data_IF_114383163953
#
_entry.id   IF_114383163953
#
_cell.length_a   1.000
_cell.length_b   1.000
_cell.length_c   1.000
_cell.angle_alpha   90.00
_cell.angle_beta   90.00
_cell.angle_gamma   90.00
#
_symmetry.space_group_name_H-M   'P 1'
#
loop_
_entity.id
_entity.type
_entity.pdbx_description
1 polymer ?
#
# COMPACT_ATOMS: atom_id res chain seq x y z
N UNK A 1 -22.84 -12.29 4.53
CA UNK A 1 -21.64 -13.03 5.16
C UNK A 1 -21.40 -12.01 6.05
N UNK A 2 -20.38 -12.01 7.27
CA UNK A 2 -19.99 -11.53 8.22
C UNK A 2 -18.84 -10.77 7.88
N UNK A 3 -18.23 -9.55 7.67
CA UNK A 3 -17.03 -8.99 7.08
C UNK A 3 -16.00 -9.40 8.25
N UNK A 4 -15.05 -9.91 8.07
CA UNK A 4 -13.94 -10.10 8.78
C UNK A 4 -13.37 -9.11 9.32
N UNK A 5 -13.43 -8.75 10.87
CA UNK A 5 -12.79 -7.39 11.64
C UNK A 5 -11.41 -7.58 11.00
N UNK A 6 -10.53 -8.15 10.99
CA UNK A 6 -9.08 -7.87 10.56
C UNK A 6 -9.27 -7.52 9.20
N UNK A 7 -9.63 -7.72 8.39
CA UNK A 7 -9.80 -6.75 6.89
C UNK A 7 -10.52 -5.40 6.84
N UNK A 8 -11.21 -5.41 7.97
CA UNK A 8 -12.03 -3.75 8.29
C UNK A 8 -10.78 -2.95 9.36
N UNK A 9 -10.02 -3.55 9.97
CA UNK A 9 -8.72 -2.97 10.58
C UNK A 9 -7.85 -2.71 9.37
N UNK A 10 -7.60 -3.75 8.38
CA UNK A 10 -6.31 -3.32 7.46
C UNK A 10 -6.69 -1.98 6.77
N UNK A 11 -7.92 -1.92 6.09
CA UNK A 11 -8.37 -1.01 5.29
C UNK A 11 -8.14 0.55 6.17
N UNK A 12 -8.74 0.49 7.16
CA UNK A 12 -8.99 1.63 8.05
C UNK A 12 -7.60 2.16 8.56
N UNK A 13 -6.63 0.85 8.48
CA UNK A 13 -5.05 1.32 8.62
C UNK A 13 -4.27 2.05 7.72
N UNK A 14 -4.53 1.36 6.58
CA UNK A 14 -4.52 2.11 4.97
C UNK A 14 -4.74 3.58 4.87
N UNK A 15 -6.18 3.75 4.81
CA UNK A 15 -6.64 5.06 4.86
C UNK A 15 -6.40 5.61 5.70
N UNK A 16 -5.89 5.52 7.66
CA UNK A 16 -5.66 6.47 8.35
C UNK A 16 -3.98 6.79 7.93
N UNK A 17 -3.18 5.90 7.74
CA UNK A 17 -1.85 6.14 6.99
C UNK A 17 -1.75 6.66 5.64
N UNK A 18 -2.27 6.85 5.02
CA UNK A 18 -2.25 7.44 3.49
C UNK A 18 -2.64 9.04 3.70
N UNK A 19 -3.70 8.89 4.53
CA UNK A 19 -4.24 10.38 4.75
C UNK A 19 -2.93 10.99 5.81
N UNK A 20 -2.50 10.59 6.61
CA UNK A 20 -1.23 10.79 7.31
C UNK A 20 -0.13 11.31 6.93
N UNK A 21 0.42 10.17 5.87
CA UNK A 21 1.37 10.27 4.82
C UNK A 21 1.38 11.48 3.85
N UNK A 22 -0.17 11.68 4.01
CA UNK A 22 -0.04 13.02 2.78
C UNK A 22 0.27 14.36 3.54
N UNK A 23 -0.05 14.65 4.60
CA UNK A 23 -0.06 15.85 5.49
C UNK A 23 1.33 15.89 5.45
N UNK A 24 2.14 14.60 6.06
CA UNK A 24 3.97 14.54 6.40
C UNK A 24 4.48 14.89 5.04
N UNK A 25 4.09 14.59 4.02
CA UNK A 25 4.41 14.49 2.49
C UNK A 25 4.72 16.04 2.58
N UNK A 26 3.40 16.73 2.54
CA UNK A 26 3.50 18.12 1.77
C UNK A 26 4.02 18.84 2.67
N UNK A 27 4.52 18.57 4.18
CA UNK A 27 5.38 19.57 4.58
C UNK A 27 6.40 19.54 4.49
N UNK A 28 6.94 18.12 4.35
CA UNK A 28 8.33 17.55 4.15
C UNK A 28 9.09 18.35 2.80
N UNK A 29 8.13 18.43 1.56
CA UNK A 29 8.55 19.14 0.28
C UNK A 29 9.72 20.25 0.19
N UNK A 30 8.84 21.39 0.92
CA UNK A 30 10.01 22.40 1.63
C UNK A 30 11.21 21.90 2.43
N UNK A 31 11.37 21.11 3.40
CA UNK A 31 12.47 20.41 4.23
C UNK A 31 13.76 20.23 3.43
N UNK A 32 14.82 21.17 3.94
CA UNK A 32 16.11 21.04 2.49
C UNK A 32 16.73 19.90 2.73
N UNK A 33 16.32 19.13 4.00
CA UNK A 33 16.54 17.80 4.44
C UNK A 33 16.84 16.41 3.52
N UNK A 34 15.56 17.18 3.43
CA UNK A 34 14.74 15.99 2.96
C UNK A 34 14.88 15.64 1.30
N UNK A 35 14.59 17.56 0.73
CA UNK A 35 14.77 17.65 -0.58
C UNK A 35 16.14 16.80 -1.22
N UNK A 36 17.47 16.94 -0.23
CA UNK A 36 18.90 16.54 -0.28
C UNK A 36 18.92 15.25 -0.31
N UNK A 37 18.28 14.57 0.47
CA UNK A 37 17.98 13.25 0.55
C UNK A 37 17.15 12.34 -0.92
N UNK A 38 15.99 13.14 -1.29
CA UNK A 38 15.38 12.49 -2.43
C UNK A 38 16.39 13.21 -3.93
N UNK A 39 17.05 14.06 -3.60
CA UNK A 39 17.97 14.72 -4.91
C UNK A 39 19.57 13.39 -5.12
N UNK A 40 19.88 12.65 -4.05
CA UNK A 40 20.72 11.34 -4.01
C UNK A 40 20.23 10.41 -4.60
N UNK A 41 18.83 10.02 -4.90
CA UNK A 41 18.63 8.98 -5.69
C UNK A 41 19.00 9.21 -7.20
N UNK A 42 18.83 7.75 -7.57
CA UNK A 42 18.58 8.05 -9.11
C UNK A 42 17.45 8.08 -10.19
N UNK A 43 16.47 8.45 -9.42
CA UNK A 43 14.98 8.70 -9.91
C UNK A 43 15.33 10.10 -9.81
N UNK A 44 14.43 10.99 -10.97
CA UNK A 44 14.23 12.72 -10.63
C UNK A 44 13.21 13.00 -9.65
N UNK A 45 13.25 14.04 -9.26
CA UNK A 45 12.22 14.29 -7.95
C UNK A 45 10.98 14.62 -8.68
N UNK A 46 10.40 14.97 -9.27
CA UNK A 46 9.04 15.04 -10.13
C UNK A 46 8.58 13.83 -10.06
N UNK A 47 9.55 12.46 -10.74
CA UNK A 47 8.91 11.21 -10.63
C UNK A 47 8.19 10.49 -9.16
N UNK A 48 9.77 11.16 -8.17
CA UNK A 48 9.53 10.66 -6.96
C UNK A 48 8.16 11.25 -6.47
N UNK A 49 8.09 12.22 -6.42
CA UNK A 49 6.54 12.65 -6.00
C UNK A 49 4.96 12.31 -6.85
N UNK A 50 5.28 12.08 -7.95
CA UNK A 50 4.15 11.50 -8.90
C UNK A 50 4.23 10.00 -8.28
N UNK A 51 5.05 9.25 -8.67
CA UNK A 51 5.15 8.01 -7.59
C UNK A 51 4.38 7.84 -6.39
N UNK A 52 4.78 8.96 -5.58
CA UNK A 52 4.43 8.94 -4.25
C UNK A 52 2.61 9.36 -3.98
N UNK A 53 2.48 10.48 -4.82
CA UNK A 53 0.98 10.90 -4.71
C UNK A 53 0.28 9.57 -5.13
N UNK A 54 0.47 9.12 -6.34
CA UNK A 54 0.22 8.04 -7.38
C UNK A 54 -0.16 6.90 -6.43
N UNK A 55 1.05 6.55 -5.65
CA UNK A 55 0.63 5.69 -4.18
C UNK A 55 -0.32 5.50 -3.51
N UNK A 56 -0.25 6.72 -2.97
CA UNK A 56 -1.67 7.61 -2.15
C UNK A 56 -2.80 7.19 -2.92
N UNK A 57 -3.28 7.38 -3.98
CA UNK A 57 -4.60 7.39 -4.36
C UNK A 57 -4.50 6.15 -4.28
N UNK A 58 -4.18 5.30 -4.91
CA UNK A 58 -3.68 3.95 -5.45
C UNK A 58 -4.07 2.77 -3.67
N UNK A 59 -3.33 3.13 -2.75
CA UNK A 59 -4.13 2.79 -1.42
C UNK A 59 -5.28 3.18 -0.61
N UNK A 60 -5.53 4.48 -1.11
CA UNK A 60 -7.26 4.56 -1.07
C UNK A 60 -8.01 4.03 -1.66
N UNK A 61 -8.29 3.86 -3.16
CA UNK A 61 -8.86 3.34 -3.54
C UNK A 61 -9.11 1.61 -3.69
N UNK A 62 -7.66 0.67 -3.22
CA UNK A 62 -7.77 -0.44 -2.97
C UNK A 62 -8.47 -0.61 -1.35
N UNK A 63 -7.38 0.91 -0.70
CA UNK A 63 -8.78 -0.21 1.26
C UNK A 63 -10.10 0.33 0.86
N UNK A 64 -10.80 1.36 -0.19
CA UNK A 64 -12.26 1.46 -0.33
C UNK A 64 -13.06 0.12 -0.80
N UNK A 65 -11.91 -0.63 -1.90
CA UNK A 65 -12.24 -1.46 -2.62
C UNK A 65 -12.04 -2.65 -2.04
N UNK A 66 -11.57 -3.01 -0.49
CA UNK A 66 -11.49 -3.96 0.19
C UNK A 66 -12.91 -3.82 1.53
N UNK A 67 -12.90 -2.14 1.67
CA UNK A 67 -14.37 -2.34 2.73
C UNK A 67 -15.17 -2.86 2.33
N UNK A 68 -15.64 -2.67 0.84
CA UNK A 68 -16.20 -3.30 0.18
C UNK A 68 -16.91 -4.84 -0.42
N UNK A 69 -15.66 -5.47 -0.02
CA UNK A 69 -15.83 -6.76 0.05
C UNK A 69 -14.90 -7.20 -1.52
N UNK A 70 -14.39 -6.25 -2.53
CA UNK A 70 -14.04 -6.07 -3.67
C UNK A 70 -12.48 -6.91 -3.76
N UNK A 71 -12.40 -8.13 -4.38
CA UNK A 71 -11.08 -9.22 -4.36
C UNK A 71 -9.75 -7.82 -5.23
N UNK A 72 -10.10 -7.60 -5.86
CA UNK A 72 -9.01 -6.73 -7.09
C UNK A 72 -8.36 -5.63 -6.29
N UNK A 73 -9.00 -5.19 -5.04
CA UNK A 73 -8.76 -4.29 -3.90
C UNK A 73 -7.15 -4.53 -3.13
N UNK A 74 -6.85 -5.90 -2.76
CA UNK A 74 -6.19 -6.34 -2.39
C UNK A 74 -5.03 -6.62 -3.22
N UNK A 75 -5.51 -6.69 -4.41
CA UNK A 75 -4.35 -7.38 -5.76
C UNK A 75 -4.09 -6.15 -5.77
N UNK A 76 -4.65 -5.11 -6.00
CA UNK A 76 -3.84 -4.04 -6.64
C UNK A 76 -3.11 -3.03 -5.39
N UNK A 77 -3.57 -3.48 -3.83
CA UNK A 77 -2.51 -3.00 -2.88
C UNK A 77 -1.05 -3.63 -2.87
N UNK A 78 -1.70 -5.00 -3.37
CA UNK A 78 -0.53 -5.89 -3.58
C UNK A 78 0.54 -5.58 -3.84
N UNK A 79 0.19 -5.66 -5.75
CA UNK A 79 1.10 -5.07 -6.67
C UNK A 79 1.46 -4.17 -6.54
N UNK A 80 0.74 -2.76 -6.30
CA UNK A 80 1.45 -1.80 -6.10
C UNK A 80 2.37 -1.69 -4.97
N UNK A 81 2.36 -1.90 -3.80
CA UNK A 81 3.25 -2.39 -2.93
C UNK A 81 4.74 -3.22 -3.18
N UNK A 82 4.17 -4.08 -4.17
CA UNK A 82 5.69 -4.95 -4.66
C UNK A 82 6.15 -3.89 -5.86
N UNK A 83 5.58 -3.13 -6.49
CA UNK A 83 6.49 -2.49 -7.71
C UNK A 83 6.96 -1.25 -7.25
N UNK A 84 6.42 -0.86 -5.91
CA UNK A 84 6.93 0.38 -5.68
C UNK A 84 8.57 -0.62 -4.51
N UNK A 85 8.58 -1.05 -4.06
CA UNK A 85 9.46 -2.22 -3.37
C UNK A 85 10.43 -2.14 -4.05
N UNK A 86 10.71 -2.80 -5.40
CA UNK A 86 11.25 -3.32 -6.53
C UNK A 86 12.22 -1.90 -6.79
N UNK A 87 11.44 -0.63 -7.03
CA UNK A 87 11.46 0.70 -7.88
C UNK A 87 12.34 0.91 -6.57
N UNK A 88 11.98 1.04 -5.71
CA UNK A 88 13.21 1.13 -4.23
C UNK A 88 14.17 0.72 -4.30
N UNK A 89 14.14 -0.38 -4.14
CA UNK A 89 15.26 -1.35 -3.91
C UNK A 89 16.76 -1.42 -5.35
N UNK A 90 16.07 -1.14 -6.81
CA UNK A 90 16.85 -0.22 -7.28
C UNK A 90 17.43 1.41 -7.55
N UNK A 91 16.44 1.64 -6.67
CA UNK A 91 16.99 3.44 -6.81
C UNK A 91 17.56 3.97 -5.77
N UNK A 92 17.37 3.16 -4.29
CA UNK A 92 17.49 3.60 -3.13
C UNK A 92 18.71 3.61 -2.72
N UNK A 93 20.03 4.44 -2.35
CA UNK A 93 21.11 4.02 -1.86
C UNK A 93 21.33 3.28 -0.51
N UNK A 94 20.17 3.61 0.27
CA UNK A 94 19.89 2.95 1.62
C UNK A 94 18.73 1.70 1.38
N UNK A 95 19.41 0.91 1.40
CA UNK A 95 18.97 -0.49 0.85
C UNK A 95 18.17 -0.89 2.11
N UNK A 96 18.59 -0.57 3.37
CA UNK A 96 18.09 -1.47 4.77
C UNK A 96 16.95 -0.52 5.27
N UNK A 97 17.13 0.78 4.92
CA UNK A 97 15.55 0.84 5.11
C UNK A 97 14.37 0.87 4.70
N UNK A 98 14.49 -0.24 3.79
CA UNK A 98 13.42 -1.32 3.15
C UNK A 98 13.51 -1.97 3.91
N UNK A 99 13.84 -3.06 4.80
CA UNK A 99 13.26 -3.75 5.77
C UNK A 99 12.30 -3.66 6.50
N UNK A 100 12.03 -2.50 7.22
CA UNK A 100 11.07 -2.22 7.90
C UNK A 100 9.57 -2.29 6.85
N UNK A 101 9.40 -1.76 5.90
CA UNK A 101 8.49 -1.75 4.67
C UNK A 101 8.23 -3.09 4.03
N UNK A 102 9.15 -3.55 4.16
CA UNK A 102 8.91 -5.11 3.55
C UNK A 102 8.68 -6.29 4.72
N UNK A 103 8.46 -5.45 5.81
CA UNK A 103 7.89 -6.63 6.99
C UNK A 103 6.60 -5.75 7.17
N UNK A 104 6.49 -4.62 7.09
CA UNK A 104 4.80 -4.48 6.96
C UNK A 104 4.31 -4.82 6.20
N UNK A 105 4.71 -4.98 4.27
CA UNK A 105 3.90 -5.69 3.92
C UNK A 105 3.75 -6.73 3.23
N UNK A 106 4.81 -7.75 3.99
CA UNK A 106 4.50 -8.80 4.70
C UNK A 106 3.51 -9.68 5.07
N UNK A 107 3.48 -8.66 6.52
CA UNK A 107 2.51 -9.01 7.60
C UNK A 107 0.84 -8.33 6.79
N UNK A 108 1.00 -7.40 6.28
CA UNK A 108 -0.58 -7.14 5.24
C UNK A 108 -0.54 -8.19 3.94
N UNK A 109 0.15 -8.80 3.80
CA UNK A 109 -0.12 -9.46 2.89
C UNK A 109 -0.41 -11.09 3.36
N UNK A 110 0.08 -11.86 4.72
CA UNK A 110 -0.19 -12.50 5.59
C UNK A 110 -1.60 -12.35 5.93
N UNK A 111 -2.42 -11.20 6.44
CA UNK A 111 -3.48 -11.20 7.19
C UNK A 111 -4.75 -10.74 5.81
N UNK A 112 -4.14 -10.33 4.76
CA UNK A 112 -5.00 -10.81 3.56
C UNK A 112 -5.58 -11.69 2.73
N UNK A 113 -4.37 -12.44 2.80
CA UNK A 113 -4.78 -13.73 1.97
C UNK A 113 -4.89 -14.85 2.95
N UNK A 114 -5.02 -14.78 4.02
CA UNK A 114 -5.32 -15.58 5.21
C UNK A 114 -6.83 -16.43 4.60
N UNK A 115 -7.69 -17.61 5.11
CA UNK A 115 -8.39 -18.25 4.39
C UNK A 115 -9.54 -17.06 4.84
N UNK A 116 -9.95 -16.90 5.84
CA UNK A 116 -10.84 -16.44 6.43
C UNK A 116 -11.28 -15.00 6.07
N UNK A 117 -9.90 -14.07 5.48
CA UNK A 117 -10.32 -13.10 4.83
C UNK A 117 -10.51 -13.59 2.91
N UNK A 118 -10.19 -14.38 2.81
CA UNK A 118 -10.08 -15.28 1.17
C UNK A 118 -11.82 -15.40 1.09
N UNK A 119 -12.54 -16.14 2.26
CA UNK A 119 -14.08 -16.47 2.08
C UNK A 119 -14.40 -14.87 1.73
N UNK A 120 -14.11 -14.09 2.43
CA UNK A 120 -14.89 -12.40 2.31
C UNK A 120 -14.90 -11.91 1.05
N UNK A 121 -13.79 -12.15 0.22
CA UNK A 121 -13.73 -11.65 -1.17
C UNK A 121 -14.01 -12.82 -2.52
N UNK A 122 -14.40 -14.11 -1.94
CA UNK A 122 -15.03 -14.95 -2.91
C UNK A 122 -16.31 -14.08 -3.53
N UNK A 123 -16.89 -14.36 -5.01
CA UNK A 123 -17.90 -13.59 -5.26
C UNK A 123 -18.87 -14.82 -4.90
N UNK A 124 -20.14 -14.32 -4.38
CA UNK A 124 -21.35 -14.91 -4.09
C UNK A 124 -21.71 -15.66 -5.62
N UNK A 125 -21.84 -16.84 -6.31
CA UNK A 125 -22.09 -17.01 -7.51
C UNK A 125 -20.86 -18.12 -8.22
N UNK A 126 -20.08 -18.28 -7.61
CA UNK A 126 -19.01 -19.34 -8.20
C UNK A 126 -19.33 -20.25 -8.32
N UNK A 127 -19.63 -21.28 -8.96
CA UNK A 127 -19.93 -22.90 -9.25
C UNK A 127 -19.08 -23.93 -8.51
N UNK A 128 -19.51 -24.10 -6.79
CA UNK A 128 -19.53 -24.63 -6.33
C UNK A 128 -19.64 -24.64 -4.52
N UNK A 129 -20.57 -23.35 -4.76
CA UNK A 129 -21.48 -23.53 -3.23
C UNK A 129 -22.65 -24.06 -3.35
N UNK A 130 -22.98 -25.36 -3.85
CA UNK A 130 -24.31 -25.63 -3.45
C UNK A 130 -24.60 -27.05 -2.13
#
# INVERSE_FOLDING_TARGET
>A
MKRPTSVSVIAWIILATSVFSLVVNYKNMDNPLVVELMAKSLLPMSLQYAMMYLGLVIAGVAAVAMLKGLDWGRKLYFGWSLFGMIVALATSPLKVALIPGAVVLAIMAYFLYRPKANAYFVPQGAPGNA
#
